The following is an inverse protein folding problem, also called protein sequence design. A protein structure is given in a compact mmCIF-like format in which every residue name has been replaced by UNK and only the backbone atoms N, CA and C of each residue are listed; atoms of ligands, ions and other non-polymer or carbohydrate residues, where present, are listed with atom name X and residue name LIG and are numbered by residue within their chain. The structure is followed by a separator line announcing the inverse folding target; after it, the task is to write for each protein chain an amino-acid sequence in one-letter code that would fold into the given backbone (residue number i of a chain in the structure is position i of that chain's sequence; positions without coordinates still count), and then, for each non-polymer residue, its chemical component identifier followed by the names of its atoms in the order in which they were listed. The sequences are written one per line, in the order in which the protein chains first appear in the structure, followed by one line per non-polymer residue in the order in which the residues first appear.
data_IF_581621144894
#
_entry.id   IF_581621144894
#
_cell.length_a   1.000
_cell.length_b   1.000
_cell.length_c   1.000
_cell.angle_alpha   90.00
_cell.angle_beta   90.00
_cell.angle_gamma   90.00
#
_symmetry.space_group_name_H-M   'P 1'
#
loop_
_entity.id
_entity.type
_entity.pdbx_description
1 polymer ?
#
# COMPACT_ATOMS: atom_id res chain seq x y z
N UNK A 1 -5.95 5.33 9.25
CA UNK A 1 -4.45 5.06 8.82
C UNK A 1 -4.41 3.79 8.78
N UNK A 2 -3.85 2.04 8.31
CA UNK A 2 -3.92 0.81 8.68
C UNK A 2 -2.45 0.43 8.04
N UNK A 3 -1.46 -0.63 9.49
CA UNK A 3 -0.15 -0.79 9.05
C UNK A 3 -0.33 -2.60 8.95
N UNK A 4 0.15 -2.90 8.39
CA UNK A 4 0.85 -4.43 8.53
C UNK A 4 1.94 -4.46 8.83
N UNK A 5 2.86 -5.89 9.04
CA UNK A 5 3.97 -6.39 9.34
C UNK A 5 4.57 -6.52 7.77
N UNK A 6 5.84 -5.98 7.88
CA UNK A 6 6.75 -6.47 7.04
C UNK A 6 8.27 -5.69 7.03
N UNK A 7 9.34 -6.32 6.96
CA UNK A 7 10.31 -5.13 7.07
C UNK A 7 10.97 -4.47 5.64
N UNK A 8 11.29 -3.78 5.61
CA UNK A 8 11.66 -2.72 3.98
C UNK A 8 13.09 -3.22 4.60
N UNK A 9 13.81 -3.63 3.52
CA UNK A 9 15.16 -4.70 3.29
C UNK A 9 16.31 -3.35 3.44
N UNK A 10 15.92 -2.52 2.93
CA UNK A 10 16.76 -1.54 2.39
C UNK A 10 16.90 -0.11 3.63
N UNK A 11 15.86 -0.30 4.69
CA UNK A 11 15.78 0.43 5.48
C UNK A 11 15.97 0.06 7.34
N UNK A 12 17.12 -0.06 7.99
CA UNK A 12 17.07 -0.30 9.03
C UNK A 12 16.20 0.47 9.78
N UNK A 13 15.56 -0.35 11.23
CA UNK A 13 14.48 0.31 12.33
C UNK A 13 12.85 0.26 11.60
N UNK A 14 12.95 -0.18 10.19
CA UNK A 14 11.45 0.08 8.95
C UNK A 14 10.92 -1.36 9.31
N UNK A 15 10.15 -1.83 10.42
CA UNK A 15 9.36 -2.70 10.41
C UNK A 15 7.64 -3.07 9.69
N UNK A 16 7.51 -1.83 9.15
CA UNK A 16 6.37 -1.73 8.79
C UNK A 16 5.88 -1.35 7.55
N UNK A 17 4.87 -1.65 6.90
CA UNK A 17 3.75 -0.53 5.84
C UNK A 17 2.37 -0.31 5.87
N UNK A 18 2.46 0.86 5.10
CA UNK A 18 0.83 1.35 4.71
C UNK A 18 0.21 0.68 4.35
N UNK A 19 -0.58 0.14 4.42
CA UNK A 19 -1.85 -0.18 3.65
C UNK A 19 -2.49 0.71 2.88
N UNK A 20 -2.44 0.71 1.48
CA UNK A 20 -3.57 1.82 0.63
C UNK A 20 -4.81 1.48 0.45
N UNK A 21 -5.57 2.41 -0.05
CA UNK A 21 -6.90 2.41 -0.16
C UNK A 21 -7.64 1.85 1.05
N UNK A 22 -7.18 2.39 2.08
CA UNK A 22 -8.14 1.96 3.23
C UNK A 22 -8.32 3.25 4.53
N UNK A 23 -9.45 3.54 5.33
CA UNK A 23 -9.17 4.40 5.95
C UNK A 23 -8.72 5.89 4.96
N UNK A 24 -8.08 6.58 5.51
CA UNK A 24 -7.25 7.55 4.81
C UNK A 24 -6.41 7.43 4.10
N UNK A 25 -5.42 6.67 3.92
CA UNK A 25 -4.30 6.49 3.09
C UNK A 25 -4.62 6.47 1.73
N UNK A 26 -5.30 7.07 0.36
CA UNK A 26 -5.87 6.62 -0.68
C UNK A 26 -5.00 6.21 -1.20
N UNK A 27 -5.46 5.59 -2.35
CA UNK A 27 -4.32 4.22 -3.44
C UNK A 27 -4.27 4.74 -4.66
N UNK A 28 -3.35 4.37 -5.03
CA UNK A 28 -1.98 4.84 -5.77
C UNK A 28 -3.15 4.95 -7.48
N UNK A 29 -2.79 5.99 -7.96
CA UNK A 29 -3.64 6.31 -9.58
C UNK A 29 -3.12 5.53 -10.43
N UNK A 30 -3.81 4.51 -11.74
CA UNK A 30 -3.38 4.50 -12.72
C UNK A 30 -2.51 3.21 -12.48
N UNK A 31 -2.87 2.88 -11.29
CA UNK A 31 -1.92 1.41 -11.28
C UNK A 31 -2.96 0.19 -12.35
N UNK A 32 -2.04 -0.33 -12.96
CA UNK A 32 -2.36 -1.25 -14.13
C UNK A 32 -2.77 -2.31 -13.05
N UNK A 33 -1.23 -3.07 -12.41
CA UNK A 33 -0.88 -4.09 -11.82
C UNK A 33 -0.66 -4.38 -10.52
N UNK A 34 -0.91 -5.29 -9.94
CA UNK A 34 -0.66 -4.89 -8.28
C UNK A 34 -1.95 -4.65 -7.57
N UNK A 35 -2.55 -3.81 -8.25
CA UNK A 35 -3.69 -3.11 -7.90
C UNK A 35 -4.12 -3.30 -6.09
N UNK A 36 -4.48 -4.81 -5.92
CA UNK A 36 -4.88 -4.72 -4.77
C UNK A 36 -4.03 -4.72 -3.59
N UNK A 37 -2.66 -4.16 -3.78
CA UNK A 37 -1.20 -4.07 -2.74
C UNK A 37 -1.34 -2.64 -2.29
N UNK A 38 -1.87 -1.72 -3.81
CA UNK A 38 -1.59 -0.22 -3.88
C UNK A 38 -3.22 0.44 -3.67
N UNK A 39 -4.03 -0.34 -3.11
CA UNK A 39 -5.57 0.40 -2.93
C UNK A 39 -5.60 0.69 -4.15
N UNK A 40 -5.73 0.88 -5.46
CA UNK A 40 -6.27 0.65 -6.83
C UNK A 40 -7.16 0.14 -7.37
N UNK A 41 -8.41 1.15 -7.83
CA UNK A 41 -9.70 -0.14 -8.34
C UNK A 41 -9.59 -0.22 -9.70
N UNK A 42 -9.96 -1.31 -9.99
CA UNK A 42 -10.25 -1.81 -11.52
C UNK A 42 -11.01 -0.69 -12.40
N UNK A 43 -10.48 -0.19 -13.73
CA UNK A 43 -10.97 0.83 -13.95
C UNK A 43 -12.46 0.30 -14.59
N UNK A 44 -13.45 0.58 -15.02
CA UNK A 44 -14.07 0.13 -15.51
C UNK A 44 -14.26 -0.06 -17.04
#
# INVERSE_FOLDING_TARGET
MLVRGGRVKDLPGVRYHIVRGTLDAVGVQDRKQGRSKYGAKKPS
#
